data_IF_706659897050
#
_entry.id   IF_706659897050
#
_cell.length_a   1.000
_cell.length_b   1.000
_cell.length_c   1.000
_cell.angle_alpha   90.00
_cell.angle_beta   90.00
_cell.angle_gamma   90.00
#
_symmetry.space_group_name_H-M   'P 1'
#
loop_
_entity.id
_entity.type
_entity.pdbx_description
1 polymer ?
#
# COMPACT_ATOMS: atom_id res chain seq x y z
N UNK A 1 21.71 -25.88 -19.57
CA UNK A 1 21.23 -25.17 -19.02
C UNK A 1 20.29 -24.74 -18.66
N UNK A 2 20.47 -24.90 -16.96
CA UNK A 2 19.49 -24.79 -16.09
C UNK A 2 19.55 -23.11 -15.62
N UNK A 3 17.61 -23.14 -16.10
CA UNK A 3 17.11 -21.47 -15.94
C UNK A 3 17.75 -21.03 -14.37
N UNK A 4 17.93 -20.18 -14.06
CA UNK A 4 17.72 -19.47 -12.66
C UNK A 4 16.78 -19.52 -12.23
N UNK A 5 15.65 -19.85 -11.72
CA UNK A 5 14.47 -19.78 -10.73
C UNK A 5 14.54 -18.70 -9.91
N UNK A 6 13.84 -18.03 -11.27
CA UNK A 6 13.58 -16.59 -10.84
C UNK A 6 12.44 -16.68 -9.60
N UNK A 7 12.95 -16.01 -8.85
CA UNK A 7 11.99 -16.14 -7.42
C UNK A 7 10.83 -14.86 -7.49
N UNK A 8 9.75 -15.52 -6.68
CA UNK A 8 8.41 -14.91 -6.76
C UNK A 8 8.46 -13.42 -5.95
N UNK A 9 7.71 -12.51 -7.17
CA UNK A 9 8.25 -10.97 -6.62
C UNK A 9 6.94 -11.08 -5.62
N UNK A 10 6.85 -10.14 -4.76
CA UNK A 10 5.74 -9.79 -3.64
C UNK A 10 5.32 -8.33 -4.34
N UNK A 11 3.28 -7.77 -4.56
CA UNK A 11 3.37 -6.71 -4.26
C UNK A 11 2.57 -6.75 -2.81
N UNK A 12 2.56 -5.33 -2.59
CA UNK A 12 2.43 -5.17 -1.43
C UNK A 12 1.18 -3.76 -1.59
N UNK A 13 0.40 -3.97 -1.06
CA UNK A 13 -0.94 -2.58 -1.13
C UNK A 13 -1.40 -2.25 0.33
N UNK A 14 -0.96 -1.39 0.53
CA UNK A 14 -1.09 -0.68 1.79
C UNK A 14 -2.06 0.38 2.18
N UNK A 15 -3.40 0.59 2.86
CA UNK A 15 -4.35 1.08 2.78
C UNK A 15 -3.57 2.18 3.60
N UNK A 16 -3.56 3.47 3.87
CA UNK A 16 -2.95 4.74 4.63
C UNK A 16 -3.88 5.43 5.56
N UNK A 17 -5.08 4.76 4.82
CA UNK A 17 -6.65 5.97 5.79
C UNK A 17 -7.01 4.85 6.79
N UNK A 18 -6.78 3.82 6.87
CA UNK A 18 -7.36 2.58 7.89
C UNK A 18 -6.17 1.97 8.62
N UNK A 19 -4.86 2.24 8.05
CA UNK A 19 -3.78 1.66 8.80
C UNK A 19 -2.60 3.12 8.48
N UNK A 20 -3.10 4.07 8.65
CA UNK A 20 -1.60 5.07 8.80
C UNK A 20 -0.63 4.87 9.85
N UNK A 21 0.36 5.73 9.33
CA UNK A 21 1.65 5.55 10.35
C UNK A 21 1.28 6.11 11.63
N UNK A 22 1.27 5.33 12.85
CA UNK A 22 0.92 6.33 14.13
C UNK A 22 1.78 7.36 14.34
N UNK A 23 1.60 8.20 15.58
CA UNK A 23 2.58 9.24 15.97
C UNK A 23 3.69 8.86 16.61
N UNK A 24 4.99 9.21 16.46
CA UNK A 24 5.90 9.15 16.57
C UNK A 24 6.63 8.15 16.09
N UNK A 25 6.52 7.49 14.76
CA UNK A 25 6.80 6.34 14.66
C UNK A 25 7.40 6.88 12.88
N UNK A 26 8.71 6.58 12.90
CA UNK A 26 9.22 6.73 11.58
C UNK A 26 9.10 6.29 10.26
N UNK A 27 8.45 7.24 9.59
CA UNK A 27 7.41 6.69 8.23
C UNK A 27 8.58 5.76 7.42
N UNK A 28 9.93 6.39 7.74
CA UNK A 28 11.35 6.14 6.54
C UNK A 28 11.44 4.72 6.55
N UNK A 29 11.10 3.90 7.98
CA UNK A 29 11.20 2.58 8.10
C UNK A 29 10.38 1.73 7.63
N UNK A 30 8.95 1.95 7.34
CA UNK A 30 7.96 1.50 6.53
C UNK A 30 8.09 0.62 5.55
N UNK A 31 9.13 0.86 4.27
CA UNK A 31 9.44 0.31 3.62
C UNK A 31 10.70 -0.82 3.83
N UNK A 32 11.15 -0.23 4.41
CA UNK A 32 12.66 -1.70 5.13
C UNK A 32 11.80 -2.72 5.89
N UNK A 33 11.44 -2.29 7.33
CA UNK A 33 10.31 -3.00 7.70
C UNK A 33 9.58 -3.92 7.44
N UNK A 34 8.89 -3.89 6.11
CA UNK A 34 7.82 -4.59 5.32
C UNK A 34 8.42 -5.07 4.68
N UNK A 35 9.91 -5.15 3.77
CA UNK A 35 10.76 -5.70 3.04
C UNK A 35 11.64 -7.07 4.34
N UNK A 36 11.83 -6.60 5.25
CA UNK A 36 12.16 -7.32 6.22
C UNK A 36 11.73 -8.18 7.01
N UNK A 37 10.54 -8.04 7.28
CA UNK A 37 9.10 -9.33 7.75
C UNK A 37 9.14 -10.20 6.21
N UNK A 38 9.07 -9.16 5.33
CA UNK A 38 8.60 -10.56 3.83
C UNK A 38 9.83 -11.74 3.86
N UNK A 39 10.92 -11.10 4.11
CA UNK A 39 12.25 -12.07 4.01
C UNK A 39 12.40 -12.80 5.22
N UNK A 40 12.09 -12.39 6.18
CA UNK A 40 11.38 -13.42 7.37
C UNK A 40 10.69 -14.34 7.04
N UNK A 41 9.76 -14.60 6.49
CA UNK A 41 8.75 -15.33 6.48
C UNK A 41 9.08 -15.97 5.16
N UNK A 42 10.06 -15.67 4.65
CA UNK A 42 10.34 -16.92 3.29
C UNK A 42 10.25 -15.95 1.86
N UNK A 43 9.97 -14.50 1.80
CA UNK A 43 9.59 -14.22 0.68
C UNK A 43 10.85 -13.38 0.14
N UNK A 44 11.27 -13.82 -0.26
CA UNK A 44 13.20 -13.26 -0.96
C UNK A 44 13.22 -12.55 -2.52
N UNK A 45 12.38 -12.71 -3.29
CA UNK A 45 12.19 -12.08 -4.25
C UNK A 45 12.22 -10.59 -4.30
N UNK A 46 12.02 -10.00 -5.44
CA UNK A 46 11.81 -8.62 -5.24
C UNK A 46 10.14 -7.64 -5.05
N UNK A 47 10.59 -6.75 -3.90
CA UNK A 47 9.09 -6.12 -3.12
C UNK A 47 8.67 -4.81 -3.74
N UNK A 48 7.49 -4.84 -4.12
CA UNK A 48 7.06 -3.28 -4.35
C UNK A 48 5.74 -2.84 -3.69
N UNK A 49 6.21 -1.58 -3.14
CA UNK A 49 5.70 -1.35 -2.51
C UNK A 49 4.69 0.02 -2.64
N UNK A 50 2.94 0.11 -2.47
CA UNK A 50 2.44 1.00 -2.92
C UNK A 50 1.52 1.34 -1.73
N UNK A 51 1.35 2.52 -1.31
CA UNK A 51 0.79 3.26 -0.32
C UNK A 51 -0.70 4.03 -0.84
N UNK A 52 -1.78 3.59 -0.65
CA UNK A 52 -3.09 3.87 -1.23
C UNK A 52 -3.82 4.76 0.23
N UNK A 53 -4.54 5.83 -0.58
CA UNK A 53 -5.57 6.77 0.00
C UNK A 53 -5.45 8.21 -0.35
N UNK A 54 -6.69 8.87 0.26
CA UNK A 54 -6.88 10.24 -0.30
C UNK A 54 -5.37 10.90 0.19
N UNK A 55 -4.66 11.10 -0.70
CA UNK A 55 -3.34 11.64 0.29
C UNK A 55 -3.07 13.07 0.31
N UNK A 56 -4.36 13.74 -0.57
CA UNK A 56 -4.47 15.11 0.26
C UNK A 56 -4.69 15.76 1.58
N UNK A 57 -5.20 14.65 2.24
CA UNK A 57 -5.12 14.49 3.89
C UNK A 57 -4.23 14.33 4.58
N UNK A 58 -2.87 14.04 3.49
CA UNK A 58 -1.70 13.06 4.61
C UNK A 58 -0.41 14.38 4.67
N UNK A 59 0.24 14.49 5.77
CA UNK A 59 1.04 15.48 5.62
C UNK A 59 1.97 15.18 4.50
N UNK A 60 2.18 16.08 3.27
CA UNK A 60 3.39 16.09 2.97
C UNK A 60 4.84 15.67 3.12
N UNK A 61 5.26 16.10 4.17
CA UNK A 61 6.06 15.63 4.67
C UNK A 61 6.57 13.90 5.14
N UNK A 62 5.35 13.54 5.59
CA UNK A 62 5.34 11.88 5.70
C UNK A 62 5.04 10.93 4.47
N UNK A 63 4.54 12.04 3.40
CA UNK A 63 4.45 11.57 1.82
C UNK A 63 5.92 11.26 1.45
N UNK A 64 6.76 12.93 2.03
CA UNK A 64 7.80 12.32 0.71
C UNK A 64 9.11 11.69 1.81
N UNK A 65 9.01 11.81 3.00
CA UNK A 65 9.37 10.16 3.90
C UNK A 65 9.13 8.94 3.27
N UNK A 66 8.14 8.84 3.07
CA UNK A 66 7.26 7.44 2.45
C UNK A 66 8.14 6.91 1.07
N UNK A 67 7.55 8.02 0.28
CA UNK A 67 8.49 8.00 -1.27
C UNK A 67 9.95 7.45 -1.55
N UNK A 68 10.43 8.48 -0.64
CA UNK A 68 12.13 8.46 -0.62
C UNK A 68 12.67 7.13 0.07
N UNK A 69 11.55 6.04 0.97
CA UNK A 69 12.04 4.90 1.33
C UNK A 69 11.48 3.74 0.54
N UNK A 70 11.21 4.39 -0.82
CA UNK A 70 10.93 2.80 -1.92
C UNK A 70 9.07 3.27 -1.78
N UNK A 71 8.49 3.39 -1.68
CA UNK A 71 7.00 3.45 -1.24
C UNK A 71 6.44 4.06 -2.15
N UNK A 72 5.81 3.41 -3.06
CA UNK A 72 4.85 4.24 -4.55
C UNK A 72 3.29 4.33 -3.62
N UNK A 73 3.23 5.76 -4.80
CA UNK A 73 2.14 6.86 -3.69
C UNK A 73 1.19 6.46 -4.80
N UNK A 74 -0.05 5.95 -4.60
CA UNK A 74 -1.36 5.48 -5.28
C UNK A 74 -2.48 6.37 -4.70
N UNK A 75 -2.67 7.98 -5.15
CA UNK A 75 -3.90 8.70 -4.56
C UNK A 75 -5.19 8.58 -5.27
N UNK A 76 -6.16 7.96 -4.01
CA UNK A 76 -7.36 7.07 -4.50
C UNK A 76 -8.45 8.88 -4.48
N UNK A 77 -9.91 8.30 -5.04
CA UNK A 77 -10.75 9.04 -5.14
C UNK A 77 -11.91 8.94 -4.14
N UNK A 78 -12.30 7.66 -3.62
CA UNK A 78 -12.72 7.30 -2.80
C UNK A 78 -12.02 6.61 -1.51
N UNK A 79 -12.76 6.28 -0.51
CA UNK A 79 -12.00 5.63 0.47
C UNK A 79 -12.32 4.12 0.58
N UNK A 80 -13.74 3.62 0.03
CA UNK A 80 -14.74 2.89 -0.29
C UNK A 80 -14.15 2.78 -1.63
N UNK A 81 -14.04 1.65 -1.88
CA UNK A 81 -13.35 0.58 -3.42
C UNK A 81 -12.00 0.84 -3.87
N UNK A 82 -11.33 1.86 -3.31
CA UNK A 82 -9.92 2.33 -3.96
C UNK A 82 -9.14 0.78 -3.81
N UNK A 83 -8.85 0.69 -2.90
CA UNK A 83 -7.84 -0.62 -2.65
C UNK A 83 -8.09 -1.76 -3.51
N UNK A 84 -9.71 -2.08 -3.77
CA UNK A 84 -10.05 -3.50 -4.68
C UNK A 84 -9.99 -3.20 -6.21
N UNK A 85 -10.22 -1.77 -6.54
CA UNK A 85 -9.67 -0.98 -8.02
C UNK A 85 -8.32 -1.27 -8.58
N UNK A 86 -7.58 -0.69 -7.38
CA UNK A 86 -5.93 -1.15 -7.41
C UNK A 86 -5.58 -2.41 -7.91
N UNK A 87 -6.26 -3.43 -6.56
CA UNK A 87 -6.12 -4.81 -7.20
C UNK A 87 -6.64 -5.24 -8.51
N UNK A 88 -7.73 -4.95 -9.03
CA UNK A 88 -8.65 -5.15 -10.27
C UNK A 88 -7.59 -4.84 -10.96
N UNK A 89 -7.19 -3.56 -11.54
CA UNK A 89 -6.27 -2.56 -12.58
C UNK A 89 -4.81 -3.73 -12.12
N UNK A 90 -3.98 -4.14 -11.36
CA UNK A 90 -2.47 -5.10 -11.46
C UNK A 90 -3.60 -6.14 -11.78
N UNK A 91 -3.98 -6.97 -11.43
CA UNK A 91 -4.56 -8.49 -11.97
C UNK A 91 -4.73 -7.83 -13.51
N UNK A 92 -5.10 -7.07 -14.17
CA UNK A 92 -5.34 -6.85 -16.06
C UNK A 92 -4.10 -6.69 -16.21
N UNK A 93 -3.38 -6.12 -15.52
CA UNK A 93 -1.92 -5.54 -16.19
C UNK A 93 -1.05 -7.47 -16.82
N UNK A 94 -1.63 -8.42 -16.26
CA UNK A 94 -1.29 -9.39 -16.51
C UNK A 94 -0.27 -10.15 -15.88
N UNK A 95 -0.03 -11.78 -15.60
CA UNK A 95 1.01 -12.21 -15.11
C UNK A 95 2.55 -11.65 -15.20
N UNK A 96 3.72 -12.03 -14.03
CA UNK A 96 3.19 -13.41 -12.77
C UNK A 96 2.46 -12.63 -11.51
N UNK A 97 1.81 -13.04 -11.40
CA UNK A 97 0.97 -12.75 -10.19
C UNK A 97 1.28 -13.23 -8.45
N UNK A 98 2.52 -13.37 -8.47
CA UNK A 98 3.32 -14.22 -7.90
C UNK A 98 2.85 -14.38 -6.25
N UNK A 99 3.13 -13.08 -5.40
CA UNK A 99 3.04 -13.29 -4.09
C UNK A 99 2.12 -11.76 -3.93
N UNK A 100 0.83 -11.41 -3.14
CA UNK A 100 0.02 -10.30 -2.87
C UNK A 100 -0.04 -9.76 -1.50
N UNK A 101 0.76 -8.93 -0.66
CA UNK A 101 0.53 -9.15 0.83
C UNK A 101 -0.82 -7.54 0.67
N UNK A 102 -1.75 -7.20 1.90
CA UNK A 102 -2.21 -6.30 1.77
C UNK A 102 -2.13 -6.17 3.49
N UNK A 103 -2.25 -4.87 3.42
CA UNK A 103 -2.05 -4.28 4.97
C UNK A 103 -3.77 -2.88 4.75
N UNK A 104 -4.34 -3.45 5.73
CA UNK A 104 -5.85 -2.55 6.00
C UNK A 104 -6.11 -3.00 6.82
N UNK A 105 -7.07 -2.22 7.84
CA UNK A 105 -8.19 -2.65 9.00
C UNK A 105 -9.79 -3.22 8.85
N UNK A 106 -10.04 -2.76 7.29
CA UNK A 106 -11.24 -2.76 7.71
C UNK A 106 -12.03 -4.02 7.54
N UNK A 107 -12.97 -4.43 8.34
CA UNK A 107 -13.70 -5.91 8.20
C UNK A 107 -14.55 -6.25 6.60
N UNK A 108 -14.82 -5.33 6.37
CA UNK A 108 -15.87 -5.27 4.76
C UNK A 108 -15.01 -5.85 4.07
N UNK A 109 -14.00 -5.82 3.88
CA UNK A 109 -12.92 -6.75 2.88
C UNK A 109 -12.91 -8.32 2.68
N UNK A 110 -13.30 -9.01 3.21
CA UNK A 110 -13.01 -10.19 3.59
C UNK A 110 -13.52 -10.94 2.73
N UNK A 111 -15.22 -10.53 1.89
CA UNK A 111 -15.64 -10.83 0.95
C UNK A 111 -14.38 -10.58 -0.82
N UNK A 112 -13.95 -9.65 -0.54
CA UNK A 112 -12.68 -9.61 -1.49
C UNK A 112 -11.49 -10.29 -1.43
N UNK A 113 -10.86 -10.60 -0.36
CA UNK A 113 -10.14 -11.75 -0.01
C UNK A 113 -10.60 -13.22 -0.50
N UNK A 114 -11.88 -13.16 -0.33
CA UNK A 114 -11.77 -15.06 -0.95
C UNK A 114 -12.20 -15.11 -2.33
N UNK A 115 -12.83 -14.15 -2.58
CA UNK A 115 -12.47 -13.63 -4.50
C UNK A 115 -10.60 -13.83 -5.14
N UNK A 116 -10.16 -13.22 -4.26
CA UNK A 116 -8.61 -13.12 -5.24
C UNK A 116 -7.95 -14.38 -4.75
N UNK A 117 -8.40 -15.27 -3.74
CA UNK A 117 -7.69 -16.93 -3.29
C UNK A 117 -8.54 -17.26 -4.50
N UNK A 118 -9.52 -17.72 -4.86
CA UNK A 118 -10.38 -18.31 -5.88
C UNK A 118 -9.57 -17.96 -7.12
N UNK A 119 -9.30 -16.65 -6.99
CA UNK A 119 -8.45 -16.44 -8.44
C UNK A 119 -6.84 -16.46 -8.55
N UNK A 120 -6.57 -17.91 -7.29
CA UNK A 120 -4.78 -18.17 -7.48
C UNK A 120 -4.19 -17.24 -7.27
N UNK A 121 -4.33 -16.10 -6.75
CA UNK A 121 -3.52 -15.09 -6.11
C UNK A 121 -3.17 -15.49 -4.93
N UNK A 122 -1.67 -15.44 -4.32
CA UNK A 122 -1.47 -16.28 -3.09
C UNK A 122 -1.19 -14.64 -2.16
N UNK A 123 -2.44 -14.42 -1.39
CA UNK A 123 -2.35 -13.10 -0.68
C UNK A 123 -1.63 -13.73 1.01
N UNK A 124 -0.47 -13.25 1.04
CA UNK A 124 0.04 -12.85 2.40
C UNK A 124 -0.83 -12.12 3.34
N UNK A 125 -1.55 -12.62 4.48
CA UNK A 125 -2.58 -11.87 5.03
C UNK A 125 -1.41 -10.98 5.96
N UNK A 126 -1.40 -9.56 5.59
CA UNK A 126 -1.30 -8.86 6.89
C UNK A 126 -2.01 -8.94 8.18
N UNK A 127 -1.41 -8.85 9.17
CA UNK A 127 -2.09 -8.77 10.87
C UNK A 127 -2.66 -7.98 11.61
N UNK A 128 -3.84 -7.94 11.68
CA UNK A 128 -4.72 -9.72 12.37
C UNK A 128 -5.60 -9.63 12.26
N UNK A 129 -6.23 -10.57 11.68
CA UNK A 129 -7.86 -11.07 11.80
C UNK A 129 -7.35 -12.77 12.40
N UNK A 130 -6.70 -13.14 13.45
CA UNK A 130 -7.13 -14.14 13.86
C UNK A 130 -7.96 -13.65 15.34
N UNK A 131 -8.84 -14.04 15.90
CA UNK A 131 -9.42 -13.74 17.23
C UNK A 131 -9.03 -12.89 18.38
N UNK A 132 -8.11 -12.04 18.23
CA UNK A 132 -8.08 -11.20 19.49
C UNK A 132 -9.08 -10.07 19.99
N UNK A 133 -9.92 -11.12 20.42
CA UNK A 133 -11.13 -9.77 21.41
C UNK A 133 -10.33 -8.73 22.50
N UNK A 134 -9.19 -8.59 22.25
CA UNK A 134 -8.59 -7.55 23.44
C UNK A 134 -8.94 -5.93 22.52
N UNK A 135 -9.62 -5.72 23.58
CA UNK A 135 -10.18 -4.56 24.20
C UNK A 135 -9.63 -3.18 24.18
N UNK A 136 -8.44 -2.99 23.99
CA UNK A 136 -7.44 -2.44 24.15
C UNK A 136 -5.82 -1.27 23.46
N UNK A 137 -6.23 -1.94 22.33
CA UNK A 137 -5.47 -1.41 21.30
C UNK A 137 -5.60 -1.12 19.55
N UNK A 138 -5.57 -0.19 19.38
CA UNK A 138 -5.63 0.61 17.78
C UNK A 138 -5.17 -0.96 17.02
N UNK A 139 -5.92 -1.42 16.17
CA UNK A 139 -5.43 -2.74 15.09
C UNK A 139 -3.99 -1.84 14.53
N UNK A 140 -4.17 -0.60 14.15
CA UNK A 140 -2.80 0.34 13.68
C UNK A 140 -1.24 0.06 14.45
N UNK A 141 -1.52 0.27 15.88
CA UNK A 141 -0.32 0.10 16.87
C UNK A 141 0.28 -1.32 16.77
N UNK A 142 -0.78 -2.40 16.59
CA UNK A 142 -0.22 -3.84 16.17
C UNK A 142 -0.05 -4.37 14.98
N UNK A 143 -0.07 -3.55 14.29
CA UNK A 143 0.77 -3.49 12.71
C UNK A 143 2.30 -2.75 12.75
N UNK A 144 2.46 -1.80 13.56
CA UNK A 144 3.21 -1.32 13.49
C UNK A 144 4.39 -1.48 14.30
N UNK A 145 3.77 -2.26 15.74
CA UNK A 145 4.93 -3.07 16.75
C UNK A 145 5.37 -4.57 16.32
N UNK A 146 4.12 -4.97 15.33
CA UNK A 146 5.11 -6.32 14.44
C UNK A 146 6.46 -6.00 13.51
N UNK A 147 6.24 -4.63 12.87
CA UNK A 147 7.42 -4.57 12.29
C UNK A 147 8.97 -3.89 13.06
N UNK A 148 8.13 -3.16 14.22
CA UNK A 148 9.36 -2.89 15.39
C UNK A 148 10.09 -4.01 15.63
N UNK A 149 9.43 -4.76 15.81
CA UNK A 149 10.07 -6.34 16.40
C UNK A 149 10.75 -6.98 15.40
N UNK A 150 10.49 -6.96 14.05
CA UNK A 150 11.35 -7.49 13.00
C UNK A 150 12.22 -6.62 12.75
N UNK A 151 12.89 -5.72 13.28
CA UNK A 151 13.80 -4.22 12.86
C UNK A 151 14.81 -5.09 13.75
N UNK A 152 14.36 -5.36 15.49
CA UNK A 152 15.11 -5.33 15.97
C UNK A 152 16.48 -6.55 16.50
N UNK A 153 16.47 -7.08 15.37
CA UNK A 153 17.54 -8.14 15.08
C UNK A 153 18.26 -8.03 14.01
N UNK A 154 19.73 -7.62 14.21
CA UNK A 154 21.00 -7.72 14.00
C UNK A 154 21.12 -7.89 12.48
N UNK A 155 21.47 -6.42 11.67
CA UNK A 155 21.56 -6.05 10.16
C UNK A 155 22.60 -7.21 9.53
N UNK A 156 22.54 -8.41 8.93
CA UNK A 156 22.88 -8.61 7.92
C UNK A 156 22.40 -7.51 6.59
N UNK A 157 23.27 -6.91 5.95
CA UNK A 157 22.76 -5.92 5.15
C UNK A 157 22.20 -6.33 4.05
N UNK A 158 21.01 -5.35 4.18
CA UNK A 158 19.93 -5.48 2.76
C UNK A 158 20.74 -4.95 1.67
N UNK A 159 21.22 -6.05 0.50
CA UNK A 159 21.62 -6.41 -0.50
C UNK A 159 20.46 -5.28 -1.23
N UNK A 160 21.14 -4.45 -2.45
CA UNK A 160 20.12 -3.35 -3.27
C UNK A 160 19.81 -4.40 -3.97
N UNK A 161 19.08 -5.27 -3.72
CA UNK A 161 17.88 -5.35 -4.93
C UNK A 161 17.65 -4.20 -5.95
N UNK A 162 17.93 -4.26 -7.20
CA UNK A 162 17.62 -3.27 -8.19
C UNK A 162 16.43 -2.82 -8.07
N UNK A 163 15.86 -2.06 -7.25
CA UNK A 163 14.94 -1.27 -6.94
C UNK A 163 14.36 -0.51 -8.11
N UNK A 164 13.12 -0.68 -8.16
CA UNK A 164 12.65 0.66 -9.22
C UNK A 164 12.44 1.16 -8.58
N UNK A 165 12.37 2.32 -9.07
CA UNK A 165 12.42 4.06 -8.68
C UNK A 165 11.03 4.42 -8.20
N UNK A 166 10.26 4.58 -6.82
CA UNK A 166 8.87 4.70 -6.56
C UNK A 166 8.03 5.29 -7.74
N UNK A 167 6.80 4.79 -7.80
CA UNK A 167 6.30 5.52 -9.19
C UNK A 167 5.18 6.04 -8.06
N UNK A 168 4.53 7.15 -8.72
CA UNK A 168 2.86 7.46 -7.95
C UNK A 168 2.01 7.51 -9.45
N UNK A 169 0.14 7.46 -9.15
CA UNK A 169 -0.45 7.48 -9.27
C UNK A 169 -1.35 7.94 -8.28
N UNK A 170 -2.99 8.66 -10.08
CA UNK A 170 -3.41 9.28 -8.59
C UNK A 170 -5.24 9.00 -9.89
N UNK A 171 -5.79 8.13 -9.36
CA UNK A 171 -7.48 7.91 -9.34
C UNK A 171 -7.92 9.02 -9.75
N UNK A 172 -7.95 10.39 -9.18
CA UNK A 172 -8.77 11.63 -9.61
C UNK A 172 -8.81 11.83 -11.26
N UNK A 173 -7.14 11.90 -11.40
CA UNK A 173 -6.62 12.53 -12.62
C UNK A 173 -6.37 11.33 -13.54
N UNK A 174 -6.86 9.96 -13.69
CA UNK A 174 -6.08 8.95 -13.91
C UNK A 174 -4.36 9.39 -14.82
N UNK A 175 -3.80 9.62 -14.11
CA UNK A 175 -2.45 10.09 -14.31
C UNK A 175 -1.63 9.32 -13.46
N UNK A 176 0.02 9.27 -13.76
CA UNK A 176 0.96 8.57 -13.01
C UNK A 176 2.12 9.08 -13.44
N UNK A 177 3.40 8.62 -12.73
CA UNK A 177 4.64 9.15 -13.00
C UNK A 177 5.63 8.35 -12.04
N UNK A 178 6.85 9.53 -12.02
CA UNK A 178 7.88 9.14 -10.84
C UNK A 178 8.05 10.90 -10.93
N UNK A 179 8.94 10.92 -9.59
CA UNK A 179 9.31 11.84 -8.92
C UNK A 179 8.57 12.42 -7.56
N UNK A 180 8.74 12.70 -6.24
CA UNK A 180 7.82 13.34 -5.50
C UNK A 180 7.29 14.33 -6.03
N UNK A 181 8.36 15.07 -6.34
CA UNK A 181 7.95 16.96 -6.56
C UNK A 181 6.97 16.84 -7.33
N UNK A 182 6.88 16.23 -8.71
CA UNK A 182 5.97 16.03 -9.55
C UNK A 182 4.48 15.87 -8.68
N UNK A 183 4.62 15.18 -7.89
CA UNK A 183 3.40 13.81 -6.85
C UNK A 183 2.77 15.35 -6.70
N UNK A 184 3.58 16.38 -5.56
CA UNK A 184 3.54 16.88 -4.38
C UNK A 184 2.81 18.42 -5.24
N UNK A 185 3.21 18.21 -6.70
CA UNK A 185 2.66 19.83 -7.93
C UNK A 185 1.49 19.11 -8.31
N UNK A 186 1.23 18.13 -8.98
CA UNK A 186 -0.09 17.51 -9.49
C UNK A 186 -0.82 17.83 -8.41
N UNK A 187 -1.40 17.05 -7.21
CA UNK A 187 -2.06 16.99 -5.57
C UNK A 187 -2.46 18.64 -5.77
N UNK A 188 -1.41 19.52 -5.75
CA UNK A 188 -1.50 21.04 -5.39
C UNK A 188 -2.18 21.85 -6.82
N UNK A 189 -2.50 20.80 -7.92
CA UNK A 189 -2.71 21.69 -8.91
C UNK A 189 -4.42 21.83 -9.26
N UNK A 190 -4.44 23.03 -9.27
CA UNK A 190 -5.93 23.91 -9.44
C UNK A 190 -6.93 22.93 -10.39
N UNK A 191 -6.77 21.91 -11.35
CA UNK A 191 -7.17 20.94 -11.99
C UNK A 191 -7.63 19.69 -11.68
N UNK A 192 -6.84 19.29 -10.49
CA UNK A 192 -6.68 17.93 -9.48
C UNK A 192 -8.09 18.43 -8.66
N UNK A 193 -7.91 19.50 -7.94
CA UNK A 193 -9.17 20.22 -6.80
C UNK A 193 -10.46 20.28 -7.29
N UNK A 194 -10.30 20.86 -8.41
CA UNK A 194 -11.72 20.98 -9.40
C UNK A 194 -12.56 19.87 -10.14
N UNK A 195 -11.58 18.62 -10.26
CA UNK A 195 -12.10 17.31 -10.50
C UNK A 195 -12.78 16.56 -9.47
N UNK A 196 -11.78 16.85 -8.13
CA UNK A 196 -12.53 16.37 -6.73
C UNK A 196 -13.77 16.68 -6.61
N UNK A 197 -13.73 18.16 -6.15
CA UNK A 197 -15.10 18.75 -6.08
C UNK A 197 -16.12 18.39 -7.36
N UNK A 198 -15.90 18.51 -8.52
CA UNK A 198 -16.78 18.07 -9.30
C UNK A 198 -17.57 16.34 -8.76
N UNK A 199 -16.28 15.23 -8.49
CA UNK A 199 -16.58 14.25 -8.02
C UNK A 199 -17.39 13.85 -6.97
N UNK A 200 -17.41 14.89 -5.78
CA UNK A 200 -17.88 14.76 -4.24
C UNK A 200 -19.52 15.12 -4.52
N UNK A 201 -19.71 16.56 -5.44
CA UNK A 201 -20.88 17.06 -5.88
C UNK A 201 -21.81 15.75 -6.43
N UNK A 202 -21.38 14.76 -7.53
CA UNK A 202 -21.86 13.95 -7.97
C UNK A 202 -22.23 12.81 -6.91
N UNK A 203 -21.18 12.36 -6.13
CA UNK A 203 -22.14 11.79 -4.89
C UNK A 203 -22.49 12.06 -3.88
N UNK A 204 -22.78 12.90 -3.31
CA UNK A 204 -23.39 13.33 -2.18
C UNK A 204 -24.72 13.26 -3.02
N UNK A 205 -25.41 13.65 -4.55
CA UNK A 205 -26.32 13.46 -5.08
C UNK A 205 -27.31 12.34 -4.94
N UNK A 206 -26.22 11.52 -5.15
CA UNK A 206 -26.67 9.70 -5.05
C UNK A 206 -26.85 9.25 -3.71
N UNK A 207 -26.60 10.14 -2.69
CA UNK A 207 -27.04 9.60 -1.39
C UNK A 207 -28.20 10.10 -0.90
N UNK A 208 -28.75 11.35 -1.15
CA UNK A 208 -30.03 11.49 -1.52
C UNK A 208 -31.52 11.15 -1.91
N UNK A 209 -31.26 9.59 -2.26
CA UNK A 209 -32.38 8.79 -2.83
C UNK A 209 -32.52 7.85 -2.40
#
# INVERSE_FOLDING_TARGET
MMMARKEAATRVFWDMSTCPVPDGYDAGRVGPCIKRALKKLGYTGGVSITGLGILRDVSTYILQILYSSGVSLSNLRMKCFGLQRTISGWKMAGPPWDNLMLIFAEKNFVGYLGMLELNRVHVIQGLPFDHLQTAFNPIERLVWERFQVADGVDSGDLEEDLEEDPGWSCEVCRSNGQGFENFSMHLKHKLHVSILLATQEEEEEYEEY
#
